data_IF_770339640154
#
_entry.id   IF_770339640154
#
_cell.length_a   1.000
_cell.length_b   1.000
_cell.length_c   1.000
_cell.angle_alpha   90.00
_cell.angle_beta   90.00
_cell.angle_gamma   90.00
#
_symmetry.space_group_name_H-M   'P 1'
#
loop_
_entity.id
_entity.type
_entity.pdbx_description
1 polymer ?
#
# COMPACT_ATOMS: atom_id res chain seq x y z
N UNK A 1 73.13 46.39 42.97
CA UNK A 1 72.03 46.16 41.84
C UNK A 1 71.55 44.51 41.97
N UNK A 2 70.61 44.17 42.01
CA UNK A 2 69.84 43.02 41.78
C UNK A 2 68.52 43.03 42.09
N UNK A 3 67.47 43.72 40.84
CA UNK A 3 65.79 43.49 41.15
C UNK A 3 64.93 42.35 41.65
N UNK A 4 64.94 41.92 42.46
CA UNK A 4 63.30 40.67 42.69
C UNK A 4 62.25 41.37 42.24
N UNK A 5 61.76 40.07 41.09
CA UNK A 5 60.27 40.61 40.08
C UNK A 5 59.29 39.77 41.43
N UNK A 6 58.40 40.25 41.32
CA UNK A 6 57.15 39.89 41.70
C UNK A 6 56.41 39.06 41.12
N UNK A 7 56.31 37.92 40.62
CA UNK A 7 55.43 36.90 39.94
C UNK A 7 53.63 37.41 40.50
N UNK A 8 52.61 37.52 39.92
CA UNK A 8 51.72 38.05 39.96
C UNK A 8 50.94 36.82 39.48
N UNK A 9 50.40 35.91 40.18
CA UNK A 9 49.62 34.52 39.67
C UNK A 9 48.07 35.14 39.12
N UNK A 10 47.91 35.11 37.72
CA UNK A 10 46.57 35.44 37.43
C UNK A 10 45.27 34.40 37.48
N UNK A 11 44.49 34.29 38.14
CA UNK A 11 43.85 32.97 38.53
C UNK A 11 42.75 33.13 37.72
N UNK A 12 42.00 31.71 36.74
CA UNK A 12 42.04 31.59 35.41
C UNK A 12 40.13 30.96 36.18
N UNK A 13 39.45 32.09 36.27
CA UNK A 13 37.68 31.65 36.61
C UNK A 13 37.19 31.38 34.91
N UNK A 14 37.22 29.02 35.61
CA UNK A 14 36.72 28.65 34.32
C UNK A 14 34.82 28.67 34.59
N UNK A 15 34.16 29.44 33.61
CA UNK A 15 32.95 29.90 33.48
C UNK A 15 32.26 28.38 32.79
N UNK A 16 31.76 27.62 33.86
CA UNK A 16 31.30 26.18 33.42
C UNK A 16 29.57 27.18 32.40
N UNK A 17 29.58 26.97 31.52
CA UNK A 17 28.41 26.76 30.52
C UNK A 17 27.72 25.81 30.90
N UNK A 18 26.38 25.71 31.23
CA UNK A 18 25.90 24.42 31.24
C UNK A 18 24.79 24.52 30.29
N UNK A 19 24.82 23.99 29.25
CA UNK A 19 23.88 24.08 28.21
C UNK A 19 22.65 23.07 28.38
N UNK A 20 21.70 23.74 28.72
CA UNK A 20 20.55 22.91 28.58
C UNK A 20 20.13 21.81 27.96
N UNK A 21 20.27 20.46 28.14
CA UNK A 21 19.49 19.48 27.63
C UNK A 21 18.39 19.43 27.28
N UNK A 22 18.19 19.62 25.71
CA UNK A 22 16.54 20.14 25.33
C UNK A 22 16.64 18.41 25.20
N UNK A 23 15.67 17.81 26.27
CA UNK A 23 14.91 16.34 26.00
C UNK A 23 14.05 16.06 24.58
N UNK A 24 14.98 15.85 23.45
CA UNK A 24 14.23 15.43 21.90
C UNK A 24 13.31 14.30 22.47
N UNK A 25 11.99 14.91 22.47
CA UNK A 25 10.96 13.83 22.76
C UNK A 25 10.90 12.72 22.09
N UNK A 26 10.03 11.55 22.61
CA UNK A 26 10.37 10.46 21.52
C UNK A 26 9.72 10.77 20.37
N UNK A 27 10.92 10.35 19.58
CA UNK A 27 10.45 10.49 17.75
C UNK A 27 9.87 9.21 17.78
N UNK A 28 8.33 9.12 17.84
CA UNK A 28 7.36 8.08 17.44
C UNK A 28 7.98 7.62 16.19
N UNK A 29 8.85 6.31 15.99
CA UNK A 29 8.72 5.85 14.61
C UNK A 29 7.78 5.78 13.63
N UNK A 30 7.30 6.82 12.95
CA UNK A 30 5.90 6.27 12.16
C UNK A 30 6.35 5.41 11.26
N UNK A 31 5.34 3.92 11.95
CA UNK A 31 5.48 2.58 10.72
C UNK A 31 5.53 3.20 9.62
N UNK A 32 6.34 2.24 9.12
CA UNK A 32 6.19 1.77 7.78
C UNK A 32 4.65 1.95 6.65
N UNK A 33 4.77 2.86 5.44
CA UNK A 33 3.27 3.30 5.08
C UNK A 33 3.71 2.59 3.99
N UNK A 34 1.97 1.19 3.95
CA UNK A 34 1.70 1.23 2.64
C UNK A 34 1.78 1.99 1.39
N UNK A 35 2.76 1.13 0.20
CA UNK A 35 2.46 2.25 -0.97
C UNK A 35 1.29 1.50 -1.44
N UNK A 36 0.78 2.25 -2.47
CA UNK A 36 -0.51 1.94 -3.81
C UNK A 36 -0.16 1.91 -5.37
N UNK A 37 -1.35 0.91 -5.48
CA UNK A 37 -0.69 0.93 -6.68
C UNK A 37 -2.20 0.19 -7.40
N UNK A 38 -3.01 1.10 -8.06
CA UNK A 38 -4.20 0.36 -8.80
C UNK A 38 -5.20 -0.08 -7.76
N UNK A 39 -5.25 0.79 -6.61
CA UNK A 39 -5.89 0.09 -5.13
C UNK A 39 -5.46 -0.94 -4.18
N UNK A 40 -4.48 -1.54 -4.45
CA UNK A 40 -3.45 -2.54 -4.18
C UNK A 40 -2.43 -1.83 -2.71
N UNK A 41 -2.57 -2.68 -1.92
CA UNK A 41 -1.35 -2.48 -0.97
C UNK A 41 0.38 -2.90 -1.73
N UNK A 42 1.59 -2.25 -1.64
CA UNK A 42 2.43 -2.44 -1.83
C UNK A 42 3.45 -2.39 -0.25
N UNK A 43 4.44 -2.70 -0.30
CA UNK A 43 5.42 -2.41 1.07
C UNK A 43 5.69 -1.25 1.00
N UNK A 44 6.08 -0.69 1.75
CA UNK A 44 7.09 0.21 2.09
C UNK A 44 8.78 -0.09 1.59
N UNK A 45 9.31 0.44 0.39
CA UNK A 45 10.58 -0.09 -0.50
C UNK A 45 11.66 0.51 0.78
N UNK A 46 11.43 1.07 2.01
CA UNK A 46 12.28 1.49 2.77
C UNK A 46 12.67 0.20 3.70
N UNK A 47 11.56 -0.08 4.58
CA UNK A 47 11.57 -1.28 5.35
C UNK A 47 11.72 -2.99 4.57
N UNK A 48 10.99 -2.69 3.55
CA UNK A 48 11.27 -4.13 2.45
C UNK A 48 11.54 -3.64 0.95
N UNK A 49 12.90 -3.31 0.99
CA UNK A 49 13.38 -3.20 -0.16
C UNK A 49 13.68 -5.02 -1.60
N UNK A 50 13.12 -5.64 -0.25
CA UNK A 50 13.54 -7.46 -1.36
C UNK A 50 15.03 -8.27 -1.19
N UNK A 51 15.02 -8.46 -0.22
CA UNK A 51 16.24 -9.04 0.02
C UNK A 51 16.36 -10.45 -0.51
N UNK A 52 17.36 -10.67 -0.94
CA UNK A 52 17.60 -12.13 -1.42
C UNK A 52 18.72 -13.08 -1.61
N UNK A 53 18.60 -14.46 -1.38
CA UNK A 53 19.67 -15.22 -1.50
C UNK A 53 20.84 -15.00 -2.47
N UNK A 54 21.70 -15.01 -2.30
CA UNK A 54 22.91 -15.52 -3.44
C UNK A 54 22.47 -16.78 -4.42
N UNK A 55 21.58 -16.87 -5.24
CA UNK A 55 21.28 -17.72 -5.60
C UNK A 55 21.11 -18.44 -6.86
N UNK A 56 21.35 -19.28 -7.60
CA UNK A 56 21.07 -19.76 -9.64
C UNK A 56 19.94 -19.55 -9.62
N UNK A 57 19.47 -20.04 -10.97
CA UNK A 57 18.08 -20.11 -11.28
C UNK A 57 18.10 -21.80 -11.29
N UNK A 58 19.62 -22.79 -11.15
CA UNK A 58 19.17 -24.09 -11.11
C UNK A 58 18.94 -24.34 -9.83
N UNK A 59 19.41 -23.55 -8.71
CA UNK A 59 18.86 -23.46 -7.11
C UNK A 59 17.61 -23.48 -6.92
N UNK A 60 17.07 -22.29 -7.72
CA UNK A 60 15.44 -21.86 -7.40
C UNK A 60 14.48 -23.09 -7.85
N UNK A 61 15.38 -23.31 -9.11
CA UNK A 61 14.17 -24.14 -10.11
C UNK A 61 14.33 -25.74 -9.49
N UNK A 62 15.24 -25.87 -8.37
CA UNK A 62 15.25 -27.17 -8.24
C UNK A 62 14.29 -27.31 -6.84
N UNK A 63 13.34 -29.00 -7.19
CA UNK A 63 12.08 -28.95 -6.44
C UNK A 63 12.21 -29.00 -5.25
N UNK A 64 11.51 -28.46 -4.13
CA UNK A 64 11.57 -28.31 -3.17
C UNK A 64 12.34 -27.47 -2.46
N UNK A 65 13.11 -26.57 -3.68
CA UNK A 65 14.16 -25.45 -3.36
C UNK A 65 13.53 -24.03 -1.55
N UNK A 66 12.33 -24.26 -2.18
CA UNK A 66 11.02 -22.85 -1.32
C UNK A 66 10.67 -23.23 -0.41
N UNK A 67 10.38 -24.16 -0.16
CA UNK A 67 10.10 -25.09 1.35
C UNK A 67 11.11 -25.37 1.97
N UNK A 68 12.27 -26.02 1.28
CA UNK A 68 13.56 -25.91 2.30
C UNK A 68 14.36 -24.94 2.98
N UNK A 69 13.91 -23.80 2.27
CA UNK A 69 14.89 -22.48 3.03
C UNK A 69 14.03 -21.39 3.55
N UNK A 70 12.59 -22.29 3.48
CA UNK A 70 11.61 -20.94 4.81
C UNK A 70 12.12 -21.19 6.58
N UNK A 71 12.10 -19.82 6.60
CA UNK A 71 12.58 -20.19 7.90
C UNK A 71 12.22 -18.61 8.63
N UNK A 72 11.12 -18.52 9.19
CA UNK A 72 10.43 -17.45 9.79
C UNK A 72 10.27 -17.41 10.93
N UNK A 73 10.30 -17.37 11.72
CA UNK A 73 10.16 -17.85 13.40
C UNK A 73 9.30 -16.29 13.76
N UNK A 74 8.15 -17.06 14.62
CA UNK A 74 7.01 -15.84 14.95
C UNK A 74 7.72 -14.55 15.77
N UNK A 75 8.67 -14.56 15.81
CA UNK A 75 9.09 -13.11 16.41
C UNK A 75 9.58 -12.10 15.24
N UNK A 76 9.91 -13.01 14.31
CA UNK A 76 10.27 -11.72 13.39
C UNK A 76 9.07 -11.76 12.80
N UNK A 77 7.63 -12.68 12.28
CA UNK A 77 6.71 -12.16 11.87
C UNK A 77 5.95 -10.75 12.80
N UNK A 78 6.33 -10.57 13.79
CA UNK A 78 5.89 -9.63 14.85
C UNK A 78 6.66 -8.32 14.62
N UNK A 79 7.95 -8.50 14.40
CA UNK A 79 8.47 -7.68 14.14
C UNK A 79 8.26 -6.79 12.72
N UNK A 80 7.70 -7.74 11.44
CA UNK A 80 7.47 -7.01 10.47
C UNK A 80 5.81 -6.57 10.71
N UNK A 81 5.12 -7.29 11.52
CA UNK A 81 4.27 -6.16 11.60
C UNK A 81 4.34 -4.97 12.36
N UNK A 82 5.03 -4.60 13.81
CA UNK A 82 5.59 -3.81 14.47
C UNK A 82 6.10 -2.34 13.29
N UNK A 83 7.20 -2.76 12.66
CA UNK A 83 7.92 -1.97 11.36
C UNK A 83 6.59 -1.23 10.96
N UNK A 84 5.46 -2.34 10.23
CA UNK A 84 4.42 -1.56 9.69
C UNK A 84 3.02 -1.01 10.46
N UNK A 85 3.77 -0.64 11.98
CA UNK A 85 2.37 -0.38 12.43
C UNK A 85 1.44 -1.18 12.48
N UNK A 86 1.19 -2.19 12.30
CA UNK A 86 -0.14 -2.97 12.42
C UNK A 86 0.06 -3.85 13.98
N UNK A 87 -0.05 -2.90 14.61
CA UNK A 87 -0.35 -3.55 16.22
C UNK A 87 -1.75 -4.72 16.57
N UNK A 88 -2.65 -4.57 15.68
CA UNK A 88 -3.84 -4.96 15.79
C UNK A 88 -4.62 -5.32 14.51
N UNK A 89 -4.98 -6.91 14.33
CA UNK A 89 -5.90 -6.91 12.64
C UNK A 89 -6.33 -7.77 13.48
N UNK A 90 -7.48 -8.34 12.59
CA UNK A 90 -8.54 -9.84 12.13
C UNK A 90 -7.55 -10.85 11.69
N UNK A 91 -8.03 -11.80 12.62
CA UNK A 91 -7.47 -12.97 11.67
C UNK A 91 -7.90 -13.29 10.61
N UNK A 92 -6.56 -13.83 9.76
CA UNK A 92 -6.70 -13.86 8.21
C UNK A 92 -6.47 -12.34 7.60
N UNK A 93 -6.65 -11.37 8.63
CA UNK A 93 -6.31 -9.98 7.74
C UNK A 93 -5.41 -10.10 6.58
N UNK A 94 -3.98 -10.61 7.09
CA UNK A 94 -2.71 -10.71 6.78
C UNK A 94 -2.29 -11.62 6.96
N UNK A 95 -1.16 -12.13 6.15
CA UNK A 95 0.03 -12.52 6.69
C UNK A 95 1.36 -12.34 6.11
N UNK A 96 2.27 -12.36 7.45
CA UNK A 96 3.42 -12.37 6.82
C UNK A 96 4.20 -12.84 5.60
N UNK A 97 4.62 -11.96 4.20
CA UNK A 97 4.87 -12.64 3.23
C UNK A 97 6.13 -12.37 2.71
N UNK A 98 6.72 -12.47 1.66
CA UNK A 98 8.33 -12.47 1.31
C UNK A 98 7.63 -11.97 -0.33
N UNK A 99 8.15 -10.35 0.02
CA UNK A 99 8.33 -9.43 -1.26
C UNK A 99 8.76 -9.95 -2.47
N UNK A 100 9.68 -10.28 -2.07
CA UNK A 100 10.34 -11.61 -3.60
C UNK A 100 10.11 -12.68 -3.08
N UNK A 101 9.76 -13.99 -3.23
CA UNK A 101 9.20 -15.33 -2.34
C UNK A 101 10.37 -16.26 -2.97
N UNK A 102 10.32 -16.67 -1.97
CA UNK A 102 11.89 -17.98 -1.59
C UNK A 102 11.57 -18.32 -3.15
N UNK A 103 10.81 -18.75 -3.79
CA UNK A 103 10.89 -19.68 -5.06
C UNK A 103 11.99 -18.75 -6.45
N UNK A 104 11.70 -17.78 -6.03
CA UNK A 104 12.72 -15.91 -6.73
C UNK A 104 13.98 -16.45 -6.35
N UNK A 105 14.33 -16.68 -5.07
CA UNK A 105 15.33 -16.68 -4.38
C UNK A 105 15.46 -15.39 -3.45
N UNK A 106 14.20 -14.68 -2.66
CA UNK A 106 14.20 -14.02 -1.90
C UNK A 106 14.37 -14.48 -0.67
N UNK A 107 14.97 -13.87 0.49
CA UNK A 107 15.14 -14.29 1.77
C UNK A 107 14.34 -14.11 2.93
N UNK A 108 14.78 -14.47 4.12
CA UNK A 108 13.87 -14.82 5.52
C UNK A 108 14.13 -13.68 5.90
N UNK A 109 14.47 -12.00 5.78
CA UNK A 109 15.41 -11.15 6.33
C UNK A 109 14.38 -10.07 6.12
N UNK A 110 13.52 -9.24 7.41
CA UNK A 110 12.85 -8.31 7.35
C UNK A 110 12.52 -7.56 5.92
N UNK A 111 13.79 -7.17 5.54
CA UNK A 111 13.98 -6.22 4.60
C UNK A 111 13.82 -7.37 2.90
N UNK A 112 12.62 -8.61 3.19
CA UNK A 112 12.20 -9.20 2.38
C UNK A 112 10.42 -9.42 3.09
N UNK A 113 10.37 -8.92 4.54
CA UNK A 113 9.17 -9.48 4.97
C UNK A 113 7.75 -8.27 4.71
N UNK A 114 7.11 -8.48 4.71
CA UNK A 114 6.03 -7.31 4.56
C UNK A 114 4.46 -7.64 5.34
N UNK A 115 3.63 -7.08 5.75
CA UNK A 115 2.04 -7.55 6.01
C UNK A 115 1.59 -7.46 4.87
N UNK A 116 1.38 -8.39 3.76
CA UNK A 116 0.68 -8.78 2.58
C UNK A 116 -0.82 -8.78 3.21
N UNK A 117 -1.78 -8.12 2.71
CA UNK A 117 -3.45 -8.25 2.87
C UNK A 117 -3.81 -9.57 2.61
N UNK A 118 -4.55 -10.29 2.89
CA UNK A 118 -5.06 -11.46 2.34
C UNK A 118 -6.26 -11.02 1.47
N UNK A 119 -6.18 -11.51 0.59
CA UNK A 119 -7.56 -11.67 -0.61
C UNK A 119 -8.13 -13.06 -1.26
N UNK A 120 -7.25 -14.00 -1.22
CA UNK A 120 -7.61 -15.02 -1.43
C UNK A 120 -8.56 -15.75 -2.34
N UNK A 121 -8.61 -14.91 -3.77
CA UNK A 121 -9.55 -14.79 -4.85
C UNK A 121 -10.23 -16.09 -5.11
N UNK A 122 -9.43 -17.92 -5.01
CA UNK A 122 -9.37 -18.53 -5.31
C UNK A 122 -9.33 -19.79 -3.96
N UNK A 123 -9.90 -19.18 -3.06
CA UNK A 123 -9.60 -20.02 -1.66
C UNK A 123 -8.92 -19.52 -0.54
N UNK A 124 -7.13 -20.01 -0.76
CA UNK A 124 -6.17 -20.24 -0.16
C UNK A 124 -4.74 -19.20 -0.11
N UNK A 125 -4.51 -19.22 -1.71
CA UNK A 125 -3.80 -18.22 -2.78
C UNK A 125 -3.90 -17.07 -2.66
N UNK A 126 -3.50 -16.08 -2.17
CA UNK A 126 -3.35 -14.60 -2.16
C UNK A 126 -3.22 -14.39 -3.70
N UNK A 127 -3.54 -13.19 -4.26
CA UNK A 127 -3.38 -12.83 -5.86
C UNK A 127 -2.03 -12.77 -6.16
N UNK A 128 -1.01 -12.28 -5.13
CA UNK A 128 0.42 -12.21 -5.48
C UNK A 128 0.88 -13.81 -5.69
N UNK A 129 0.34 -14.95 -4.97
CA UNK A 129 1.08 -15.84 -4.91
C UNK A 129 0.49 -16.58 -6.22
N UNK A 130 -0.25 -16.29 -7.15
CA UNK A 130 -0.39 -16.60 -8.18
C UNK A 130 0.71 -16.06 -9.06
N UNK A 131 0.96 -14.97 -9.09
CA UNK A 131 1.92 -14.40 -9.65
C UNK A 131 3.38 -14.85 -9.80
N UNK A 132 3.38 -15.07 -8.26
CA UNK A 132 5.04 -15.60 -8.00
C UNK A 132 5.09 -16.99 -8.85
N UNK A 133 3.99 -17.85 -8.63
CA UNK A 133 4.10 -18.97 -9.45
C UNK A 133 4.33 -18.77 -10.98
N UNK A 134 3.63 -17.96 -11.68
CA UNK A 134 3.87 -17.51 -12.63
C UNK A 134 5.13 -16.95 -13.18
N UNK A 135 5.62 -15.94 -12.60
CA UNK A 135 7.27 -15.51 -12.51
C UNK A 135 8.39 -16.53 -12.42
N UNK A 136 7.87 -17.43 -11.52
CA UNK A 136 8.69 -19.02 -11.33
C UNK A 136 8.94 -20.06 -12.31
N UNK A 137 7.83 -19.86 -12.93
CA UNK A 137 7.55 -20.93 -14.08
C UNK A 137 8.31 -20.18 -15.23
N UNK A 138 7.90 -18.71 -15.64
CA UNK A 138 8.50 -18.07 -16.71
C UNK A 138 10.15 -18.16 -16.41
N UNK A 139 11.34 -18.18 -15.23
CA UNK A 139 12.37 -18.04 -14.53
C UNK A 139 12.67 -19.87 -15.20
N UNK A 140 12.34 -20.83 -14.98
CA UNK A 140 12.35 -21.78 -14.77
C UNK A 140 12.12 -22.42 -16.00
N UNK A 141 11.44 -21.87 -16.82
CA UNK A 141 11.61 -22.29 -18.51
C UNK A 141 12.26 -21.47 -19.32
N UNK A 142 12.89 -20.75 -18.67
CA UNK A 142 13.72 -19.50 -19.25
C UNK A 142 13.77 -18.32 -20.11
N UNK A 143 11.96 -18.21 -19.60
CA UNK A 143 11.66 -17.56 -20.61
C UNK A 143 11.83 -15.90 -20.06
N UNK A 144 11.98 -15.72 -18.48
CA UNK A 144 12.45 -14.56 -17.72
C UNK A 144 13.65 -14.93 -16.91
N UNK A 145 14.91 -13.88 -17.03
CA UNK A 145 15.75 -14.25 -16.12
C UNK A 145 15.86 -13.69 -14.80
N UNK A 146 16.13 -14.53 -14.01
CA UNK A 146 15.48 -14.27 -12.17
C UNK A 146 15.63 -13.03 -11.59
N UNK A 147 16.79 -12.13 -12.46
CA UNK A 147 17.17 -11.01 -11.94
C UNK A 147 15.43 -9.78 -12.58
N UNK A 148 14.80 -10.72 -13.53
CA UNK A 148 13.67 -9.66 -13.78
C UNK A 148 13.05 -9.85 -13.28
N UNK A 149 12.74 -11.21 -12.84
CA UNK A 149 11.32 -11.89 -11.67
C UNK A 149 11.55 -10.60 -10.66
N UNK A 150 12.63 -11.08 -9.95
CA UNK A 150 12.73 -10.42 -8.95
C UNK A 150 12.44 -8.71 -8.77
N UNK A 151 13.14 -8.30 -10.05
CA UNK A 151 13.03 -6.87 -9.96
C UNK A 151 11.46 -6.44 -10.32
N UNK A 152 10.86 -7.05 -11.23
CA UNK A 152 9.88 -6.42 -11.42
C UNK A 152 8.50 -7.10 -10.25
N UNK A 153 8.54 -7.57 -9.17
CA UNK A 153 7.77 -8.06 -8.08
C UNK A 153 8.10 -7.04 -7.12
N UNK A 154 9.51 -6.96 -6.74
CA UNK A 154 9.81 -5.69 -5.91
C UNK A 154 9.04 -4.33 -6.36
N UNK A 155 9.98 -3.83 -7.47
CA UNK A 155 8.82 -2.81 -8.11
C UNK A 155 7.65 -2.80 -8.08
N UNK A 156 6.91 -3.64 -7.74
CA UNK A 156 5.70 -3.35 -8.20
C UNK A 156 4.66 -4.67 -8.92
N UNK A 157 4.54 -4.96 -7.21
CA UNK A 157 3.53 -6.43 -7.84
C UNK A 157 2.66 -6.43 -8.49
N UNK A 158 1.52 -5.71 -8.31
CA UNK A 158 0.16 -5.13 -9.09
C UNK A 158 0.58 -5.19 -10.63
N UNK A 159 1.63 -4.15 -10.68
CA UNK A 159 1.19 -3.98 -12.06
C UNK A 159 2.34 -5.05 -12.64
N UNK A 160 3.02 -6.01 -12.26
CA UNK A 160 3.31 -7.11 -12.48
C UNK A 160 2.84 -8.36 -12.94
N UNK A 161 1.46 -8.12 -11.94
CA UNK A 161 0.63 -9.26 -11.88
C UNK A 161 -0.26 -8.85 -13.28
N UNK A 162 -0.83 -7.28 -13.55
CA UNK A 162 -1.84 -7.24 -14.95
C UNK A 162 -0.62 -7.67 -16.10
N UNK A 163 0.78 -7.71 -16.42
CA UNK A 163 1.54 -7.85 -17.49
C UNK A 163 1.70 -9.12 -17.43
N UNK A 164 1.56 -10.34 -16.76
CA UNK A 164 1.72 -11.54 -16.70
C UNK A 164 0.32 -12.27 -17.08
N UNK A 165 -0.15 -11.74 -15.72
CA UNK A 165 -1.66 -12.71 -15.48
C UNK A 165 -2.91 -11.94 -16.37
N UNK A 166 -2.92 -10.64 -16.40
CA UNK A 166 -3.84 -10.11 -17.32
C UNK A 166 -4.77 -9.38 -16.70
N UNK A 167 -5.92 -9.77 -16.76
CA UNK A 167 -7.29 -9.38 -15.81
C UNK A 167 -7.03 -9.95 -14.20
N UNK A 168 -6.95 -8.63 -13.49
CA UNK A 168 -7.02 -8.88 -11.86
C UNK A 168 -8.49 -10.02 -11.87
N UNK A 169 -8.37 -10.69 -10.61
CA UNK A 169 -9.22 -11.79 -10.04
C UNK A 169 -10.43 -10.68 -9.77
N UNK A 170 -11.28 -10.33 -10.23
CA UNK A 170 -12.61 -10.22 -10.43
C UNK A 170 -13.53 -11.30 -9.88
N UNK A 171 -14.00 -11.39 -8.75
CA UNK A 171 -14.77 -12.43 -9.00
C UNK A 171 -16.12 -12.25 -10.33
N UNK A 172 -15.89 -12.93 -11.14
CA UNK A 172 -16.66 -12.78 -12.14
C UNK A 172 -17.29 -11.87 -12.73
N UNK A 173 -16.91 -10.71 -13.69
CA UNK A 173 -18.19 -9.78 -14.43
C UNK A 173 -17.97 -9.61 -15.50
N UNK A 174 -17.94 -9.78 -17.24
CA UNK A 174 -17.98 -9.86 -18.30
C UNK A 174 -17.02 -8.41 -18.89
N UNK A 175 -16.05 -8.34 -19.55
CA UNK A 175 -15.36 -7.62 -20.25
C UNK A 175 -15.58 -6.01 -20.45
N UNK A 176 -15.36 -5.02 -20.56
CA UNK A 176 -15.36 -3.62 -20.92
C UNK A 176 -14.13 -3.60 -22.24
N UNK A 177 -14.40 -2.69 -23.39
CA UNK A 177 -13.81 -2.76 -24.40
C UNK A 177 -12.49 -1.73 -24.08
N UNK A 178 -11.61 -2.25 -24.69
CA UNK A 178 -10.38 -1.15 -24.83
C UNK A 178 -10.32 -0.38 -25.28
N UNK A 179 -9.80 1.28 -25.14
CA UNK A 179 -9.57 2.32 -25.44
C UNK A 179 -8.30 2.38 -24.92
N UNK A 180 -7.07 2.70 -25.54
CA UNK A 180 -5.73 3.61 -25.35
C UNK A 180 -6.18 4.85 -25.25
N UNK A 181 -5.33 5.49 -24.86
CA UNK A 181 -3.67 6.68 -25.31
C UNK A 181 -3.55 7.32 -24.26
N UNK A 182 -1.91 7.22 -23.96
CA UNK A 182 -1.27 7.79 -23.22
C UNK A 182 -1.33 9.24 -22.33
N UNK A 183 -0.37 9.49 -21.36
CA UNK A 183 -0.27 10.56 -20.14
C UNK A 183 0.45 11.95 -20.82
N UNK A 184 0.37 12.81 -20.13
CA UNK A 184 1.78 13.73 -19.52
C UNK A 184 0.96 14.81 -19.07
N UNK A 185 1.30 14.88 -17.43
CA UNK A 185 2.39 15.91 -16.98
C UNK A 185 1.28 17.35 -16.37
N UNK A 186 1.52 17.94 -15.43
CA UNK A 186 2.56 17.74 -14.29
C UNK A 186 1.77 18.88 -13.44
N UNK A 187 1.84 18.35 -11.99
CA UNK A 187 2.26 19.08 -10.76
C UNK A 187 1.38 20.56 -10.31
N UNK A 188 0.78 20.18 -9.24
CA UNK A 188 1.06 20.99 -7.80
C UNK A 188 -0.33 22.14 -7.78
N UNK A 189 -0.34 22.24 -6.79
CA UNK A 189 -2.17 22.79 -6.05
C UNK A 189 -2.25 24.40 -5.12
N UNK A 190 -3.12 24.64 -4.60
CA UNK A 190 -4.64 24.36 -4.47
C UNK A 190 -5.34 25.21 -4.94
N UNK A 191 -7.01 25.44 -5.44
CA UNK A 191 -7.63 26.20 -5.26
C UNK A 191 -9.31 25.53 -5.49
N UNK A 192 -9.97 25.69 -4.95
CA UNK A 192 -11.38 25.08 -4.36
C UNK A 192 -12.23 24.55 -5.85
N UNK A 193 -11.87 22.98 -5.84
CA UNK A 193 -12.08 21.93 -6.22
C UNK A 193 -13.29 22.58 -6.56
N UNK A 194 -14.66 22.43 -8.02
CA UNK A 194 -16.20 22.85 -7.57
C UNK A 194 -16.92 21.10 -7.50
N UNK A 195 -16.05 20.13 -7.31
CA UNK A 195 -16.87 18.65 -6.61
C UNK A 195 -17.18 19.19 -5.53
N UNK A 196 -18.59 18.82 -4.93
CA UNK A 196 -18.65 18.65 -3.44
C UNK A 196 -19.39 17.37 -3.49
N UNK A 197 -19.33 16.62 -2.46
CA UNK A 197 -20.34 14.91 -1.99
C UNK A 197 -21.37 16.12 -1.33
N UNK A 198 -22.67 15.91 -1.99
CA UNK A 198 -24.14 16.13 -1.51
C UNK A 198 -24.91 15.26 -0.80
N UNK A 199 -24.48 14.25 -0.85
CA UNK A 199 -24.91 13.29 0.24
C UNK A 199 -24.48 11.84 0.23
N UNK A 200 -23.96 10.95 1.58
CA UNK A 200 -23.70 9.72 1.74
C UNK A 200 -24.54 9.50 2.92
N UNK A 201 -25.08 7.89 3.06
CA UNK A 201 -25.40 7.84 3.94
C UNK A 201 -24.42 7.58 5.19
N UNK A 202 -24.43 8.03 6.54
CA UNK A 202 -23.49 7.97 7.32
C UNK A 202 -23.05 6.59 7.84
N UNK A 203 -24.25 5.85 8.01
CA UNK A 203 -23.83 4.47 8.29
C UNK A 203 -24.78 3.36 7.99
N UNK A 204 -23.75 2.15 7.48
CA UNK A 204 -24.93 0.84 6.54
C UNK A 204 -24.17 -0.58 7.28
N UNK A 205 -25.34 -1.28 6.96
CA UNK A 205 -24.49 -2.64 7.83
C UNK A 205 -24.11 -3.65 6.42
N UNK A 206 -23.12 -4.43 6.97
CA UNK A 206 -22.51 -5.60 6.07
C UNK A 206 -23.57 -6.16 5.14
N UNK A 207 -23.70 -5.97 3.86
CA UNK A 207 -24.56 -6.57 2.68
C UNK A 207 -25.54 -5.35 2.69
N UNK A 208 -25.33 -4.60 2.96
CA UNK A 208 -26.30 -3.27 2.99
C UNK A 208 -26.15 -2.76 1.53
N UNK A 209 -27.21 -1.65 0.96
CA UNK A 209 -26.70 -0.59 -0.46
C UNK A 209 -26.14 0.67 0.22
N UNK A 210 -24.91 1.45 -0.08
CA UNK A 210 -24.80 2.63 -0.28
C UNK A 210 -25.27 3.49 -1.23
N UNK A 211 -25.62 4.36 -1.05
CA UNK A 211 -25.77 5.54 -2.47
C UNK A 211 -25.46 6.59 -1.88
N UNK A 212 -24.13 7.35 -2.79
CA UNK A 212 -23.72 8.26 -2.90
C UNK A 212 -23.66 9.35 -3.98
N UNK A 213 -24.38 10.90 -3.52
CA UNK A 213 -24.12 11.63 -4.59
C UNK A 213 -22.99 12.84 -4.47
N UNK A 214 -22.80 13.34 -5.64
CA UNK A 214 -21.80 14.11 -5.88
C UNK A 214 -22.13 15.11 -6.70
N UNK A 215 -21.69 16.61 -6.49
CA UNK A 215 -22.14 17.24 -7.63
C UNK A 215 -20.88 17.80 -8.50
N UNK A 216 -20.69 18.20 -9.71
CA UNK A 216 -19.42 19.11 -10.42
C UNK A 216 -19.95 20.42 -10.71
N UNK A 217 -19.24 20.73 -10.51
CA UNK A 217 -19.69 22.22 -11.60
C UNK A 217 -19.86 22.13 -13.32
N UNK A 218 -19.47 21.29 -13.66
CA UNK A 218 -19.78 20.85 -15.00
C UNK A 218 -20.97 19.72 -15.45
N UNK A 219 -21.61 19.70 -15.78
CA UNK A 219 -22.19 18.85 -16.58
C UNK A 219 -21.94 18.04 -18.07
N UNK A 220 -21.63 16.70 -17.38
CA UNK A 220 -20.89 15.53 -18.59
C UNK A 220 -19.95 15.43 -18.22
N UNK A 221 -19.71 16.05 -16.89
CA UNK A 221 -18.27 15.70 -15.80
C UNK A 221 -18.12 14.20 -15.86
N UNK A 222 -16.21 13.61 -15.77
CA UNK A 222 -16.33 12.49 -15.62
C UNK A 222 -15.80 12.01 -14.49
N UNK A 223 -16.52 11.53 -13.71
CA UNK A 223 -16.14 11.51 -12.06
C UNK A 223 -15.92 10.14 -11.49
N UNK A 224 -15.10 9.82 -10.88
CA UNK A 224 -14.72 8.23 -10.48
C UNK A 224 -15.00 8.32 -8.83
N UNK A 225 -15.16 7.28 -8.20
CA UNK A 225 -16.03 7.25 -7.30
C UNK A 225 -15.18 5.73 -6.19
N UNK A 226 -13.82 5.95 -5.69
CA UNK A 226 -13.26 5.06 -4.75
C UNK A 226 -13.48 5.36 -3.35
N UNK A 227 -13.51 4.07 -3.05
CA UNK A 227 -14.12 3.75 -1.21
C UNK A 227 -12.84 2.68 -0.83
N UNK A 228 -12.41 3.17 0.37
CA UNK A 228 -11.11 2.59 1.02
C UNK A 228 -12.14 2.15 2.55
N UNK A 229 -12.17 0.56 2.73
CA UNK A 229 -13.14 0.44 4.23
C UNK A 229 -11.84 0.52 5.04
N UNK A 230 -12.35 0.18 6.25
CA UNK A 230 -11.67 0.50 7.57
C UNK A 230 -10.66 -0.64 7.55
N UNK A 231 -10.55 -1.43 6.59
CA UNK A 231 -8.88 -2.71 6.82
C UNK A 231 -8.08 -1.96 5.92
N UNK A 232 -8.65 -1.02 5.36
CA UNK A 232 -7.48 -0.52 4.28
C UNK A 232 -8.00 -0.78 2.51
N UNK A 233 -8.66 -2.07 2.39
CA UNK A 233 -8.88 -2.26 1.42
C UNK A 233 -9.67 -1.16 0.47
N UNK A 234 -9.09 -1.29 -0.98
CA UNK A 234 -10.19 -0.65 -2.00
C UNK A 234 -11.68 -1.52 -2.09
N UNK A 235 -13.02 -0.94 -1.95
CA UNK A 235 -13.80 -1.69 -2.05
C UNK A 235 -13.88 -1.65 -3.76
N UNK A 236 -13.99 -2.88 -4.18
CA UNK A 236 -14.34 -3.65 -5.85
C UNK A 236 -16.09 -3.32 -6.10
N UNK A 237 -16.75 -3.44 -5.30
CA UNK A 237 -18.19 -3.21 -5.12
C UNK A 237 -18.86 -2.99 -6.40
N UNK A 238 -19.91 -3.73 -6.89
CA UNK A 238 -20.30 -3.34 -8.77
C UNK A 238 -21.07 -1.79 -8.20
N UNK A 239 -20.99 -0.97 -9.39
CA UNK A 239 -21.85 0.01 -8.76
C UNK A 239 -20.43 1.29 -8.18
N UNK A 240 -19.25 1.10 -8.08
CA UNK A 240 -18.34 2.01 -7.66
C UNK A 240 -17.59 2.33 -9.32
N UNK A 241 -16.56 3.48 -9.26
CA UNK A 241 -16.07 3.66 -10.46
C UNK A 241 -16.39 5.11 -11.27
N UNK A 242 -15.93 4.96 -12.34
CA UNK A 242 -16.62 6.57 -13.43
C UNK A 242 -18.14 6.23 -13.55
N UNK A 243 -18.46 7.12 -13.29
CA UNK A 243 -19.74 7.77 -13.85
C UNK A 243 -19.64 9.42 -14.52
N UNK A 244 -20.53 9.58 -14.95
CA UNK A 244 -20.58 11.08 -15.86
C UNK A 244 -22.07 11.87 -14.94
N UNK A 245 -21.53 13.15 -15.06
CA UNK A 245 -22.86 13.80 -14.57
C UNK A 245 -23.55 13.81 -15.04
N UNK A 246 -24.99 14.70 -14.65
CA UNK A 246 -26.06 14.71 -15.59
C UNK A 246 -26.14 16.38 -16.34
N UNK A 247 -27.14 16.88 -16.48
CA UNK A 247 -27.48 17.85 -17.02
C UNK A 247 -27.35 19.12 -15.96
N UNK A 248 -27.66 18.66 -14.65
CA UNK A 248 -27.78 19.48 -13.51
C UNK A 248 -25.92 19.47 -12.93
N UNK A 249 -25.35 18.59 -13.33
CA UNK A 249 -23.72 18.26 -12.39
C UNK A 249 -23.95 17.35 -11.70
N UNK A 250 -24.82 16.70 -11.35
CA UNK A 250 -24.78 15.41 -10.74
C UNK A 250 -24.02 14.13 -10.93
N UNK A 251 -23.63 13.16 -10.12
CA UNK A 251 -23.08 11.93 -10.33
C UNK A 251 -23.89 10.79 -8.96
N UNK A 252 -23.84 10.10 -9.42
CA UNK A 252 -24.70 9.33 -8.65
C UNK A 252 -24.21 7.77 -8.56
N UNK A 253 -23.95 7.52 -7.49
CA UNK A 253 -23.26 6.20 -7.26
C UNK A 253 -24.28 4.84 -6.19
N UNK A 254 -24.19 3.77 -6.59
CA UNK A 254 -25.09 3.17 -5.26
C UNK A 254 -24.39 1.20 -5.61
N UNK A 255 -23.96 0.97 -4.65
CA UNK A 255 -23.10 -0.28 -4.70
C UNK A 255 -23.36 -0.98 -3.19
N UNK A 256 -23.09 -2.65 -3.31
CA UNK A 256 -23.57 -3.11 -2.12
C UNK A 256 -22.18 -3.38 -1.71
N UNK A 257 -22.18 -2.95 0.17
CA UNK A 257 -20.96 -3.22 0.90
C UNK A 257 -21.19 -5.05 1.16
N UNK A 258 -20.21 -5.66 1.24
CA UNK A 258 -19.75 -7.00 1.08
C UNK A 258 -20.25 -7.73 2.57
N UNK A 259 -20.85 -8.58 2.42
CA UNK A 259 -21.65 -9.26 3.72
C UNK A 259 -20.56 -9.44 5.11
N UNK A 260 -19.42 -9.89 4.37
CA UNK A 260 -18.54 -10.15 5.01
C UNK A 260 -17.29 -8.74 5.47
N UNK A 261 -18.42 -7.48 5.33
CA UNK A 261 -16.78 -6.32 5.78
C UNK A 261 -17.32 -5.82 6.91
N UNK A 262 -15.70 -5.84 8.02
CA UNK A 262 -15.81 -5.50 9.22
C UNK A 262 -16.38 -4.00 9.59
N UNK A 263 -16.61 -4.04 10.45
CA UNK A 263 -17.19 -2.52 11.05
C UNK A 263 -15.84 -1.32 10.80
N UNK A 264 -16.66 -0.11 10.85
CA UNK A 264 -15.27 0.92 11.25
C UNK A 264 -15.84 1.92 9.74
N UNK A 265 -14.93 2.93 9.94
CA UNK A 265 -15.23 4.09 9.15
C UNK A 265 -14.20 4.53 7.46
N UNK A 266 -15.01 3.92 6.61
CA UNK A 266 -15.21 3.65 5.15
C UNK A 266 -14.82 5.02 4.99
N UNK A 267 -13.62 5.51 3.85
CA UNK A 267 -13.25 6.48 3.59
C UNK A 267 -13.59 6.94 2.05
N UNK A 268 -14.15 7.86 1.16
CA UNK A 268 -14.82 8.09 0.01
C UNK A 268 -13.76 8.74 -0.55
N UNK A 269 -13.20 8.75 -1.70
CA UNK A 269 -12.66 10.12 -2.55
C UNK A 269 -13.86 10.05 -4.05
N UNK A 270 -14.50 11.25 -4.06
CA UNK A 270 -14.93 11.50 -5.41
C UNK A 270 -13.91 12.49 -6.44
N UNK A 271 -13.17 12.24 -7.57
CA UNK A 271 -12.34 12.80 -8.57
C UNK A 271 -12.96 12.91 -9.75
N UNK A 272 -13.34 14.09 -9.90
CA UNK A 272 -13.63 14.52 -11.34
C UNK A 272 -13.18 15.37 -12.32
N UNK A 273 -12.95 15.86 -13.70
CA UNK A 273 -12.29 16.76 -13.77
C UNK A 273 -12.57 17.98 -13.64
N UNK A 274 -13.39 18.32 -12.73
CA UNK A 274 -13.08 20.04 -12.00
C UNK A 274 -13.18 19.85 -10.87
N UNK A 275 -12.47 18.96 -10.09
CA UNK A 275 -12.04 18.64 -8.86
C UNK A 275 -12.07 17.13 -8.49
N UNK A 276 -12.05 17.29 -6.61
CA UNK A 276 -11.53 16.45 -6.03
C UNK A 276 -12.68 17.00 -5.03
N UNK A 277 -13.50 15.78 -4.00
CA UNK A 277 -14.47 15.98 -2.75
C UNK A 277 -14.00 14.58 -2.22
N UNK A 278 -13.81 14.35 -0.73
CA UNK A 278 -13.52 13.24 -0.14
C UNK A 278 -14.72 13.45 1.37
N UNK A 279 -14.93 12.24 1.80
CA UNK A 279 -16.06 12.19 2.79
C UNK A 279 -15.47 10.42 3.26
N UNK A 280 -16.93 10.42 4.29
CA UNK A 280 -16.81 8.83 5.36
C UNK A 280 -17.93 8.48 5.51
N UNK A 281 -18.24 7.19 5.70
CA UNK A 281 -19.09 6.63 6.24
C UNK A 281 -19.00 5.54 7.24
N UNK A 282 -19.99 5.07 8.19
CA UNK A 282 -20.08 4.00 9.17
C UNK A 282 -20.14 2.43 8.53
N UNK A 283 -19.44 1.04 8.52
CA UNK A 283 -19.87 0.35 8.77
C UNK A 283 -20.35 -0.31 9.61
N UNK A 284 -21.21 -0.95 10.40
CA UNK A 284 -21.75 -1.14 11.30
C UNK A 284 -21.48 -2.74 11.73
#
# INVERSE_FOLDING_TARGET
MRSGARAWASAITAIAVVVPLTAVGPSFAAGGLFRHSRGEPLPDPHLTPGATFNVSVATVCHRGYATSVRDVPESEKQRAYAEYGVLHHATDQYEIDHLIPLELGGNNSLANLWPELNDHPHGYLNTKDILENRLHSLVCTGAMSLRSAQTRIASNWVLAYHRYMGVWPSFTAPTPVTSTTRSTGTNTPPGSSGVRITSVITTVAPGGTETMHAHSARSGDSCDLTVVLASGRHSTAKGLGVTSTDVHGDATWSWRIGSDTGAGVAHVTVTCEDGVAQGSFIVT
#
